data_IF_803797696886
#
_entry.id   IF_803797696886
#
_cell.length_a   1.000
_cell.length_b   1.000
_cell.length_c   1.000
_cell.angle_alpha   90.00
_cell.angle_beta   90.00
_cell.angle_gamma   90.00
#
_symmetry.space_group_name_H-M   'P 1'
#
loop_
_entity.id
_entity.type
_entity.pdbx_description
1 polymer ?
#
# COMPACT_ATOMS: atom_id res chain seq x y z
N UNK A 1 -0.32 3.90 12.09
CA UNK A 1 0.12 5.12 11.37
C UNK A 1 -0.14 4.99 10.06
N UNK A 2 -0.79 6.50 9.50
CA UNK A 2 -0.46 7.02 8.24
C UNK A 2 0.60 8.03 7.61
N UNK A 3 1.55 7.53 6.60
CA UNK A 3 2.23 8.80 5.87
C UNK A 3 1.75 8.46 4.23
N UNK A 4 2.22 9.84 4.15
CA UNK A 4 1.58 10.47 2.23
C UNK A 4 3.01 11.33 1.35
N UNK A 5 3.10 11.38 0.41
CA UNK A 5 3.89 11.68 -0.06
C UNK A 5 5.45 11.52 0.16
N UNK A 6 5.01 9.54 -0.52
CA UNK A 6 6.54 8.82 -0.39
C UNK A 6 7.02 8.53 -1.37
N UNK A 7 8.43 8.13 -1.72
CA UNK A 7 8.91 7.30 -2.80
C UNK A 7 8.39 5.67 -2.91
N UNK A 8 8.03 5.70 -4.77
CA UNK A 8 7.49 3.98 -5.10
C UNK A 8 8.03 3.33 -3.31
N UNK A 9 7.64 2.06 -2.96
CA UNK A 9 8.30 1.79 -2.68
C UNK A 9 9.06 0.22 -3.00
N UNK A 10 10.18 0.45 -3.07
CA UNK A 10 11.32 -0.72 -3.76
C UNK A 10 10.74 -2.31 -3.89
N UNK A 11 10.11 -2.39 -3.25
CA UNK A 11 9.57 -3.74 -4.02
C UNK A 11 8.05 -4.35 -4.19
N UNK A 12 7.78 -3.36 -5.20
CA UNK A 12 6.72 -2.92 -6.01
C UNK A 12 7.30 -2.62 -7.29
N UNK A 13 7.44 -3.66 -8.04
CA UNK A 13 7.91 -4.47 -9.45
C UNK A 13 6.80 -5.09 -10.02
N UNK A 14 7.18 -5.17 -11.55
CA UNK A 14 6.22 -6.06 -12.32
C UNK A 14 6.23 -7.29 -11.38
N UNK A 15 4.72 -7.74 -11.72
CA UNK A 15 4.20 -9.25 -10.83
C UNK A 15 4.17 -9.23 -9.50
N UNK A 16 4.52 -7.83 -8.81
CA UNK A 16 4.13 -7.83 -7.35
C UNK A 16 2.74 -7.90 -7.35
N UNK A 17 2.01 -8.80 -5.73
CA UNK A 17 0.58 -9.07 -5.77
C UNK A 17 -0.35 -7.46 -4.87
N UNK A 18 -1.28 -7.00 -5.85
CA UNK A 18 -2.14 -6.29 -5.63
C UNK A 18 -3.57 -6.45 -4.89
N UNK A 19 -4.19 -5.72 -3.67
CA UNK A 19 -5.23 -5.86 -3.41
C UNK A 19 -6.13 -5.11 -4.05
N UNK A 20 -7.16 -4.89 -4.58
CA UNK A 20 -8.31 -3.97 -4.65
C UNK A 20 -9.13 -3.83 -3.28
N UNK A 21 -9.43 -2.73 -2.99
CA UNK A 21 -10.15 -2.45 -1.52
C UNK A 21 -10.77 -1.35 -2.03
N UNK A 22 -11.96 -0.92 -2.09
CA UNK A 22 -13.16 0.31 -2.43
C UNK A 22 -12.57 0.84 -3.57
N UNK A 23 -12.39 0.15 -4.94
CA UNK A 23 -11.54 0.74 -6.24
C UNK A 23 -10.14 1.28 -5.88
N UNK A 24 -9.70 1.19 -4.89
CA UNK A 24 -8.01 1.96 -4.37
C UNK A 24 -7.22 0.19 -4.66
N UNK A 25 -6.02 0.82 -5.25
CA UNK A 25 -5.33 -0.30 -5.10
C UNK A 25 -3.98 -0.42 -4.00
N UNK A 26 -3.75 -1.71 -3.71
CA UNK A 26 -2.86 -1.85 -2.44
C UNK A 26 -1.72 -2.31 -2.63
N UNK A 27 -0.54 -2.22 -2.49
CA UNK A 27 0.32 -3.29 -2.71
C UNK A 27 0.90 -3.44 -1.20
N UNK A 28 0.92 -4.43 -0.97
CA UNK A 28 1.43 -4.92 0.34
C UNK A 28 3.32 -5.39 0.69
N UNK A 29 3.59 -4.43 1.41
CA UNK A 29 5.30 -4.58 1.59
C UNK A 29 5.71 -6.07 2.29
N UNK A 30 6.44 -6.94 1.77
CA UNK A 30 6.96 -8.08 2.33
C UNK A 30 7.68 -7.58 3.43
N UNK A 31 7.86 -8.14 4.84
CA UNK A 31 8.44 -7.23 5.31
C UNK A 31 9.94 -8.55 5.48
N UNK A 32 10.83 -7.21 4.83
CA UNK A 32 12.23 -7.28 4.59
C UNK A 32 13.00 -7.11 5.87
N UNK A 33 12.58 -6.73 7.41
CA UNK A 33 13.67 -6.63 8.29
C UNK A 33 13.10 -7.62 9.43
N UNK A 34 14.21 -9.06 9.24
CA UNK A 34 13.91 -9.36 10.58
C UNK A 34 14.82 -9.10 11.71
N UNK A 35 14.14 -7.76 12.45
CA UNK A 35 14.71 -7.12 13.45
C UNK A 35 13.48 -5.87 14.11
N UNK A 36 12.60 -5.89 12.81
CA UNK A 36 11.34 -4.86 13.50
C UNK A 36 10.52 -5.26 14.18
N UNK A 37 9.48 -5.23 13.95
CA UNK A 37 8.07 -5.61 14.38
C UNK A 37 7.18 -6.42 13.73
N UNK A 38 7.18 -7.81 14.52
CA UNK A 38 6.86 -9.27 14.26
C UNK A 38 4.99 -8.65 14.28
N UNK A 39 4.85 -8.68 13.14
CA UNK A 39 3.27 -9.30 12.63
C UNK A 39 2.69 -7.96 12.25
N UNK A 40 3.39 -6.69 11.99
CA UNK A 40 2.75 -5.09 11.35
C UNK A 40 2.97 -5.28 10.26
N UNK A 41 2.00 -4.29 9.41
CA UNK A 41 1.94 -4.99 8.05
C UNK A 41 1.03 -3.61 7.35
N UNK A 42 2.25 -3.57 5.95
CA UNK A 42 2.69 -1.69 5.78
C UNK A 42 1.72 -2.01 4.14
N UNK A 43 0.75 -1.50 3.88
CA UNK A 43 0.34 -1.44 2.50
C UNK A 43 0.46 0.16 2.12
N UNK A 44 0.75 0.10 0.49
CA UNK A 44 0.71 1.39 0.21
C UNK A 44 -0.25 1.71 -1.35
N UNK A 45 -0.59 2.59 -1.23
CA UNK A 45 -1.40 2.92 -2.02
C UNK A 45 -0.81 3.01 -3.37
N UNK A 46 -0.74 2.44 -5.25
CA UNK A 46 0.05 2.38 -6.00
C UNK A 46 -0.66 3.16 -7.26
N UNK A 47 -1.90 3.10 -7.11
CA UNK A 47 -2.89 3.58 -8.46
C UNK A 47 -3.03 4.97 -8.23
N UNK A 48 -2.57 5.82 -7.07
CA UNK A 48 -2.72 7.35 -7.26
C UNK A 48 -1.75 8.01 -7.24
N UNK A 49 -1.71 9.25 -7.33
CA UNK A 49 -1.12 10.34 -7.87
C UNK A 49 0.34 10.36 -6.84
N UNK A 50 0.08 10.01 -5.25
CA UNK A 50 1.06 10.23 -4.42
C UNK A 50 0.76 9.10 -3.45
N UNK A 51 2.42 8.07 -3.20
CA UNK A 51 2.02 6.78 -2.29
C UNK A 51 1.53 7.37 -0.96
N UNK A 52 0.64 6.74 -0.59
CA UNK A 52 0.11 6.48 0.73
C UNK A 52 0.22 5.19 1.74
N UNK A 53 1.26 5.28 2.50
CA UNK A 53 1.23 3.99 3.57
C UNK A 53 0.39 3.84 4.97
N UNK A 54 -0.17 2.73 4.72
CA UNK A 54 -0.96 2.38 5.91
C UNK A 54 -0.30 1.58 6.68
N UNK A 55 -0.01 1.40 7.91
CA UNK A 55 0.83 0.10 8.94
C UNK A 55 -0.08 0.38 9.80
N UNK A 56 -0.39 -1.31 10.14
CA UNK A 56 -1.80 -1.62 11.20
C UNK A 56 -0.87 -2.87 11.84
N UNK A 57 -1.07 -3.00 13.67
CA UNK A 57 -0.60 -3.54 13.97
C UNK A 57 -1.70 -5.03 13.53
N UNK A 58 -0.70 -6.46 14.31
CA UNK A 58 -1.69 -7.44 14.27
C UNK A 58 -3.00 -7.50 15.08
N UNK A 59 -4.31 -8.28 14.43
CA UNK A 59 -5.58 -7.81 15.21
C UNK A 59 -6.31 -6.84 14.75
N UNK A 60 -5.66 -6.21 14.08
CA UNK A 60 -6.29 -4.90 13.25
C UNK A 60 -7.92 -4.86 12.63
N UNK A 61 -7.84 -6.04 12.12
CA UNK A 61 -8.85 -6.58 11.26
C UNK A 61 -8.94 -5.06 9.83
N UNK A 62 -9.70 -5.90 8.74
CA UNK A 62 -10.22 -5.10 7.72
C UNK A 62 -11.06 -3.80 7.85
N UNK A 63 -11.46 -2.75 8.53
CA UNK A 63 -12.19 -1.10 8.48
C UNK A 63 -11.10 -0.40 8.45
N UNK A 64 -9.97 -0.36 9.10
CA UNK A 64 -9.19 0.36 8.98
C UNK A 64 -8.35 0.96 7.34
N UNK A 65 -8.81 -0.53 6.72
CA UNK A 65 -7.84 -0.54 5.26
C UNK A 65 -9.37 0.21 4.04
N UNK A 66 -10.52 -0.59 4.39
CA UNK A 66 -11.86 0.07 3.93
C UNK A 66 -12.27 1.54 4.31
N UNK A 67 -12.04 2.00 5.46
CA UNK A 67 -12.42 3.36 5.71
C UNK A 67 -11.45 4.38 5.12
N UNK A 68 -10.11 4.35 4.97
CA UNK A 68 -9.20 5.00 4.57
C UNK A 68 -9.60 4.51 2.77
N UNK A 69 -9.62 3.70 2.02
CA UNK A 69 -9.89 3.29 0.72
C UNK A 69 -11.20 3.89 0.33
N UNK A 70 -12.57 4.22 1.38
CA UNK A 70 -12.88 5.03 0.39
C UNK A 70 -13.06 6.73 0.76
N UNK A 71 -12.31 7.03 1.53
CA UNK A 71 -11.69 8.45 1.75
C UNK A 71 -10.93 8.59 0.35
N UNK A 72 -9.83 8.16 0.32
CA UNK A 72 -8.86 8.10 -0.87
C UNK A 72 -9.49 8.02 -2.93
N UNK A 73 -10.64 7.17 -2.84
CA UNK A 73 -11.80 7.04 -3.63
C UNK A 73 -12.16 8.50 -4.15
N UNK A 74 -12.36 8.96 -2.84
CA UNK A 74 -13.69 10.01 -3.36
C UNK A 74 -12.75 11.40 -3.18
N UNK A 75 -10.97 11.47 -2.63
CA UNK A 75 -10.46 12.68 -2.55
C UNK A 75 -9.34 12.76 -3.56
N UNK A 76 -8.75 11.96 -4.06
CA UNK A 76 -7.90 11.21 -4.72
C UNK A 76 -7.62 10.49 -5.81
N UNK A 77 -7.43 11.66 -7.06
CA UNK A 77 -8.04 10.72 -8.69
C UNK A 77 -7.07 9.55 -9.08
N UNK A 78 -8.07 8.22 -9.35
CA UNK A 78 -6.76 7.20 -9.77
C UNK A 78 -5.93 7.04 -11.29
N UNK A 79 -4.86 7.20 -11.08
CA UNK A 79 -3.84 6.97 -12.13
C UNK A 79 -3.53 5.77 -12.57
N UNK A 80 -2.41 5.06 -13.97
CA UNK A 80 -2.09 4.09 -14.05
C UNK A 80 -1.18 3.94 -12.95
N UNK A 81 -1.17 2.59 -12.61
CA UNK A 81 0.07 1.91 -11.73
C UNK A 81 1.64 1.94 -12.64
N UNK A 82 2.58 2.43 -11.79
CA UNK A 82 4.10 2.38 -12.47
C UNK A 82 5.09 1.70 -11.80
N UNK A 83 4.65 -0.05 -11.58
CA UNK A 83 5.67 -0.88 -10.96
C UNK A 83 6.87 -0.78 -11.42
N UNK A 84 8.40 -0.55 -10.48
CA UNK A 84 9.57 -1.33 -11.45
C UNK A 84 9.89 -2.24 -12.13
N UNK A 85 10.74 -2.35 -12.80
CA UNK A 85 11.12 -3.59 -13.52
C UNK A 85 11.00 -4.80 -12.95
N UNK A 86 10.53 -6.45 -13.53
CA UNK A 86 10.96 -7.38 -12.45
C UNK A 86 12.84 -7.27 -12.05
N UNK A 87 13.29 -7.80 -10.92
CA UNK A 87 14.27 -7.94 -10.66
C UNK A 87 14.60 -9.28 -11.49
N UNK A 88 16.24 -8.80 -12.18
CA UNK A 88 16.74 -10.06 -12.80
C UNK A 88 17.68 -10.79 -11.67
#
# INVERSE_FOLDING_TARGET
MLRCGLNRPPDFVVGSPIQVVDRVQWFQEMDTQAGGQAGRSTWYTVDRPVYVALTLPPGSGATPIQELSEVIDRTIAAVPIAPAPPRR
#
